data_IF_431329746520
#
_entry.id   IF_431329746520
#
_cell.length_a   1.000
_cell.length_b   1.000
_cell.length_c   1.000
_cell.angle_alpha   90.00
_cell.angle_beta   90.00
_cell.angle_gamma   90.00
#
_symmetry.space_group_name_H-M   'P 1'
#
loop_
_entity.id
_entity.type
_entity.pdbx_description
1 polymer ?
#
# COMPACT_ATOMS: atom_id res chain seq x y z
N UNK A 1 -11.94 11.57 -20.27
CA UNK A 1 -10.88 10.64 -20.13
C UNK A 1 -11.25 9.44 -18.89
N UNK A 2 -11.12 9.98 -17.94
CA UNK A 2 -11.71 9.02 -17.27
C UNK A 2 -13.62 8.73 -17.04
N UNK A 3 -13.98 9.97 -17.95
CA UNK A 3 -15.63 9.25 -17.93
C UNK A 3 -16.16 7.88 -18.73
N UNK A 4 -15.00 7.54 -19.83
CA UNK A 4 -15.56 6.59 -20.42
C UNK A 4 -15.22 5.08 -20.08
N UNK A 5 -14.22 5.48 -19.62
CA UNK A 5 -13.91 3.92 -18.22
C UNK A 5 -14.66 3.57 -17.58
N UNK A 6 -15.24 4.46 -16.52
CA UNK A 6 -16.37 4.64 -15.74
C UNK A 6 -17.95 4.01 -16.49
N UNK A 7 -18.32 4.93 -17.59
CA UNK A 7 -19.36 4.64 -17.81
C UNK A 7 -19.71 3.24 -18.13
N UNK A 8 -17.97 2.37 -19.07
CA UNK A 8 -18.21 1.13 -19.05
C UNK A 8 -18.05 0.12 -18.30
N UNK A 9 -17.62 0.45 -16.82
CA UNK A 9 -17.28 -0.47 -15.34
C UNK A 9 -18.59 0.00 -15.14
N UNK A 10 -19.54 0.85 -14.96
CA UNK A 10 -20.56 1.13 -14.19
C UNK A 10 -21.50 0.11 -15.00
N UNK A 11 -21.37 -0.18 -16.45
CA UNK A 11 -22.44 -0.90 -17.53
C UNK A 11 -22.07 -2.40 -17.27
N UNK A 12 -20.82 -2.42 -17.03
CA UNK A 12 -20.02 -4.22 -16.81
C UNK A 12 -20.82 -4.83 -15.20
N UNK A 13 -20.60 -3.94 -15.05
CA UNK A 13 -20.73 -3.86 -13.16
C UNK A 13 -22.41 -3.81 -12.93
N UNK A 14 -23.32 -3.49 -14.00
CA UNK A 14 -24.93 -3.43 -13.92
C UNK A 14 -25.07 -4.77 -14.17
N UNK A 15 -24.77 -5.11 -15.78
CA UNK A 15 -25.22 -6.66 -16.37
C UNK A 15 -24.39 -7.88 -15.20
N UNK A 16 -23.20 -7.56 -14.74
CA UNK A 16 -23.09 -8.63 -13.60
C UNK A 16 -23.74 -8.58 -12.49
N UNK A 17 -24.03 -8.06 -12.04
CA UNK A 17 -25.24 -7.63 -10.74
C UNK A 17 -26.68 -8.64 -11.71
N UNK A 18 -26.93 -8.16 -12.62
CA UNK A 18 -28.44 -8.63 -12.99
C UNK A 18 -28.10 -10.05 -13.54
N UNK A 19 -26.96 -10.88 -13.89
CA UNK A 19 -26.62 -11.91 -14.53
C UNK A 19 -26.65 -12.73 -13.21
N UNK A 20 -26.10 -12.59 -12.12
CA UNK A 20 -26.36 -12.73 -10.73
C UNK A 20 -27.33 -13.17 -10.34
N UNK A 21 -28.38 -11.73 -10.22
CA UNK A 21 -29.68 -11.70 -9.37
C UNK A 21 -30.58 -12.87 -9.90
N UNK A 22 -30.51 -13.21 -11.41
CA UNK A 22 -31.20 -14.18 -12.42
C UNK A 22 -30.58 -15.45 -12.31
N UNK A 23 -29.62 -15.86 -11.98
CA UNK A 23 -28.75 -17.29 -11.51
C UNK A 23 -28.70 -17.12 -9.65
N UNK A 24 -29.41 -16.25 -8.51
CA UNK A 24 -29.37 -16.16 -7.70
C UNK A 24 -30.10 -17.70 -7.06
N UNK A 25 -31.41 -17.88 -7.86
CA UNK A 25 -31.78 -19.30 -7.48
C UNK A 25 -32.83 -20.28 -8.53
N UNK A 26 -32.51 -21.06 -8.77
CA UNK A 26 -33.40 -21.37 -9.44
C UNK A 26 -35.25 -21.28 -9.82
N UNK A 27 -34.80 -21.31 -11.02
CA UNK A 27 -36.58 -21.03 -11.55
C UNK A 27 -37.27 -22.23 -11.57
N UNK A 28 -38.57 -22.31 -11.07
CA UNK A 28 -39.44 -23.26 -11.10
C UNK A 28 -40.59 -23.46 -12.29
N UNK A 29 -40.99 -24.41 -13.06
CA UNK A 29 -41.09 -24.64 -13.86
C UNK A 29 -42.37 -26.11 -13.11
N UNK A 30 -43.61 -25.33 -13.02
CA UNK A 30 -45.19 -26.05 -12.74
C UNK A 30 -46.12 -26.68 -13.69
N UNK A 31 -45.91 -27.96 -14.17
CA UNK A 31 -47.44 -28.26 -14.43
C UNK A 31 -48.57 -28.27 -13.92
N UNK A 32 -49.64 -27.47 -13.71
CA UNK A 32 -50.31 -27.29 -12.88
C UNK A 32 -51.69 -28.39 -13.05
N UNK A 33 -51.39 -29.41 -14.70
CA UNK A 33 -52.81 -30.46 -14.82
C UNK A 33 -52.02 -31.68 -14.31
N UNK A 34 -50.90 -31.88 -13.65
CA UNK A 34 -49.86 -33.48 -12.63
C UNK A 34 -50.38 -32.75 -11.52
N UNK A 35 -51.01 -31.92 -10.86
CA UNK A 35 -50.51 -31.38 -9.52
C UNK A 35 -52.44 -31.70 -9.08
N UNK A 36 -52.33 -32.32 -7.64
CA UNK A 36 -53.57 -32.68 -7.21
C UNK A 36 -54.58 -31.12 -6.71
N UNK A 37 -55.74 -31.56 -7.01
CA UNK A 37 -56.60 -30.59 -7.06
C UNK A 37 -56.85 -29.74 -5.51
N UNK A 38 -56.49 -28.07 -5.90
CA UNK A 38 -56.40 -27.58 -4.62
C UNK A 38 -55.03 -27.70 -3.98
N UNK A 39 -53.90 -28.01 -4.44
CA UNK A 39 -52.73 -27.52 -3.97
C UNK A 39 -52.17 -26.50 -4.76
N UNK A 40 -51.66 -25.37 -3.78
CA UNK A 40 -51.12 -24.27 -4.23
C UNK A 40 -49.96 -24.35 -4.74
N UNK A 41 -49.49 -24.03 -6.05
CA UNK A 41 -47.78 -24.21 -6.78
C UNK A 41 -47.31 -23.20 -6.12
N UNK A 42 -47.42 -22.16 -5.39
CA UNK A 42 -46.60 -20.95 -5.23
C UNK A 42 -45.91 -21.05 -3.75
N UNK A 43 -46.45 -21.87 -2.70
CA UNK A 43 -46.30 -22.62 -1.60
C UNK A 43 -44.60 -22.80 -1.48
N UNK A 44 -43.78 -22.37 -1.79
CA UNK A 44 -42.55 -23.37 -2.37
C UNK A 44 -41.47 -23.23 -0.85
N UNK A 45 -41.30 -24.25 -0.14
CA UNK A 45 -40.63 -24.19 1.12
C UNK A 45 -39.82 -25.41 1.42
N UNK A 46 -38.93 -25.76 2.19
CA UNK A 46 -37.87 -27.02 1.89
C UNK A 46 -38.77 -28.26 2.73
N UNK A 47 -38.62 -29.15 2.53
CA UNK A 47 -39.43 -30.37 2.18
C UNK A 47 -40.49 -30.53 1.85
N UNK A 48 -41.06 -29.48 0.92
CA UNK A 48 -42.64 -29.54 0.66
C UNK A 48 -42.24 -30.79 -0.48
N UNK A 49 -43.67 -31.64 -0.15
CA UNK A 49 -43.90 -32.90 -1.23
C UNK A 49 -45.23 -32.78 -2.28
N UNK A 50 -44.94 -32.67 -3.37
CA UNK A 50 -45.49 -32.25 -4.24
C UNK A 50 -46.80 -33.27 -4.41
N UNK A 51 -48.22 -33.76 -4.66
CA UNK A 51 -49.00 -34.70 -4.72
C UNK A 51 -49.35 -34.54 -6.44
N UNK A 52 -49.75 -35.74 -6.80
CA UNK A 52 -49.62 -36.28 -8.47
C UNK A 52 -51.07 -36.41 -8.53
N UNK A 53 -51.99 -35.97 -9.45
CA UNK A 53 -53.20 -36.50 -9.89
C UNK A 53 -53.20 -36.78 -11.62
N UNK A 54 -53.58 -37.67 -11.69
CA UNK A 54 -53.47 -37.82 -13.07
C UNK A 54 -52.63 -37.79 -14.20
N UNK A 55 -52.71 -37.69 -15.63
CA UNK A 55 -51.58 -37.26 -16.94
C UNK A 55 -50.42 -38.47 -16.99
N UNK A 56 -49.33 -38.36 -17.67
CA UNK A 56 -48.78 -38.82 -18.04
C UNK A 56 -47.26 -38.74 -16.66
N UNK A 57 -47.04 -40.00 -16.32
CA UNK A 57 -46.59 -40.28 -15.32
C UNK A 57 -44.80 -40.73 -16.08
N UNK A 58 -44.45 -40.10 -17.11
CA UNK A 58 -43.37 -39.60 -17.54
C UNK A 58 -42.90 -38.63 -17.65
N UNK A 59 -43.81 -37.37 -17.22
CA UNK A 59 -43.40 -36.04 -17.22
C UNK A 59 -43.15 -35.38 -16.10
N UNK A 60 -42.12 -34.87 -15.59
CA UNK A 60 -42.16 -34.19 -13.83
C UNK A 60 -42.95 -33.27 -13.70
N UNK A 61 -43.94 -33.12 -12.50
CA UNK A 61 -45.21 -32.30 -12.19
C UNK A 61 -44.24 -31.01 -11.70
N UNK A 62 -42.87 -31.21 -11.88
CA UNK A 62 -42.58 -29.79 -10.54
C UNK A 62 -40.50 -29.72 -11.60
N UNK A 63 -39.97 -29.31 -12.44
CA UNK A 63 -38.91 -28.76 -12.67
C UNK A 63 -38.59 -27.42 -12.29
N UNK A 64 -36.84 -27.91 -12.44
CA UNK A 64 -35.77 -27.12 -11.66
C UNK A 64 -35.55 -26.44 -12.56
N UNK A 65 -35.07 -25.26 -13.30
CA UNK A 65 -33.90 -24.90 -14.07
C UNK A 65 -33.35 -23.71 -12.99
N UNK A 66 -31.94 -24.38 -12.99
CA UNK A 66 -30.52 -23.17 -13.12
C UNK A 66 -30.02 -22.47 -13.36
N UNK A 67 -30.25 -20.97 -14.19
CA UNK A 67 -29.42 -20.34 -15.28
C UNK A 67 -27.96 -20.29 -14.98
N UNK A 68 -27.29 -20.03 -15.92
CA UNK A 68 -26.19 -20.45 -15.68
C UNK A 68 -25.76 -19.06 -15.43
N UNK A 69 -24.85 -18.54 -14.64
CA UNK A 69 -23.72 -17.42 -14.09
C UNK A 69 -22.62 -17.28 -15.24
N UNK A 70 -23.06 -16.31 -15.91
CA UNK A 70 -21.96 -16.03 -17.06
C UNK A 70 -21.15 -15.08 -16.69
N UNK A 71 -20.70 -14.86 -15.43
CA UNK A 71 -20.01 -13.72 -14.32
C UNK A 71 -18.40 -13.45 -14.91
N UNK A 72 -17.36 -14.60 -15.40
CA UNK A 72 -16.07 -14.53 -15.48
C UNK A 72 -15.91 -13.20 -16.65
N UNK A 73 -16.90 -13.26 -17.99
CA UNK A 73 -16.26 -12.84 -18.74
C UNK A 73 -16.40 -10.99 -18.35
N UNK A 74 -17.41 -10.72 -17.69
CA UNK A 74 -17.33 -9.65 -17.05
C UNK A 74 -16.55 -8.68 -15.85
N UNK A 75 -16.27 -9.63 -15.13
CA UNK A 75 -14.70 -9.65 -14.37
C UNK A 75 -13.99 -8.96 -15.06
N UNK A 76 -13.54 -9.89 -16.12
CA UNK A 76 -12.20 -9.52 -16.84
C UNK A 76 -12.54 -8.03 -17.61
N UNK A 77 -13.61 -7.49 -18.13
CA UNK A 77 -13.80 -6.30 -18.43
C UNK A 77 -13.72 -5.33 -17.55
N UNK A 78 -14.50 -5.47 -16.43
CA UNK A 78 -13.98 -4.44 -15.26
C UNK A 78 -12.78 -4.35 -14.53
N UNK A 79 -11.95 -5.59 -14.79
CA UNK A 79 -10.14 -5.22 -13.93
C UNK A 79 -9.81 -4.46 -15.17
N UNK A 80 -10.05 -4.75 -16.65
CA UNK A 80 -9.24 -3.96 -18.10
C UNK A 80 -10.06 -2.17 -17.87
N UNK A 81 -10.96 -1.95 -17.57
CA UNK A 81 -11.21 -0.91 -17.72
C UNK A 81 -11.20 0.06 -16.58
N UNK A 82 -10.88 -0.92 -15.17
CA UNK A 82 -9.79 -0.41 -14.03
C UNK A 82 -8.71 -0.01 -14.26
N UNK A 83 -7.67 -1.12 -15.33
CA UNK A 83 -6.38 -0.82 -15.47
C UNK A 83 -5.91 0.68 -16.40
N UNK A 84 -7.12 0.84 -17.64
CA UNK A 84 -7.50 2.10 -18.10
C UNK A 84 -7.55 3.27 -17.70
N UNK A 85 -8.48 3.37 -16.09
CA UNK A 85 -8.93 4.26 -15.55
C UNK A 85 -7.61 4.31 -14.87
N UNK A 86 -7.00 3.78 -14.04
CA UNK A 86 -5.78 4.09 -13.48
C UNK A 86 -4.41 4.68 -14.36
N UNK A 87 -4.30 4.02 -15.56
CA UNK A 87 -3.82 4.46 -16.92
C UNK A 87 -3.71 6.24 -17.07
N UNK A 88 -4.88 6.14 -17.05
CA UNK A 88 -5.62 7.72 -17.91
C UNK A 88 -5.69 8.50 -16.43
N UNK A 89 -5.77 7.95 -15.11
CA UNK A 89 -5.58 9.00 -14.42
C UNK A 89 -4.35 9.54 -13.96
N UNK A 90 -3.74 8.63 -13.94
CA UNK A 90 -1.77 8.56 -13.35
C UNK A 90 -2.23 8.81 -12.04
N UNK A 91 -3.23 7.85 -11.22
CA UNK A 91 -3.13 7.44 -10.10
C UNK A 91 -3.24 6.04 -10.28
N UNK A 92 -2.36 5.48 -9.96
CA UNK A 92 -2.32 3.74 -9.98
C UNK A 92 -2.74 3.28 -8.98
N UNK A 93 -3.30 1.93 -8.36
CA UNK A 93 -4.02 1.63 -7.32
C UNK A 93 -3.59 1.37 -6.08
N UNK A 94 -2.23 1.46 -6.22
CA UNK A 94 -1.19 1.77 -4.93
C UNK A 94 -1.37 2.70 -4.20
N UNK A 95 -1.60 3.88 -5.21
CA UNK A 95 -1.84 5.29 -4.10
C UNK A 95 -3.19 4.94 -3.18
N UNK A 96 -4.16 4.09 -3.89
CA UNK A 96 -5.27 3.91 -2.59
C UNK A 96 -5.09 3.01 -1.81
N UNK A 97 -3.91 2.47 -1.21
CA UNK A 97 -3.53 1.65 -0.26
C UNK A 97 -4.02 0.09 -0.83
N UNK A 98 -4.63 -0.42 -2.03
CA UNK A 98 -4.72 -1.70 -2.09
C UNK A 98 -3.52 -2.27 -2.73
N UNK A 99 -2.08 -2.57 -2.25
CA UNK A 99 -0.99 -3.20 -2.32
C UNK A 99 -1.57 -4.34 -2.62
N UNK A 100 -1.41 -4.97 -3.99
CA UNK A 100 -1.19 -6.37 -4.36
C UNK A 100 0.13 -6.79 -3.91
N UNK A 101 -0.21 -8.30 -3.61
CA UNK A 101 0.71 -8.86 -2.28
C UNK A 101 2.53 -9.40 -3.65
N UNK A 102 2.16 -9.42 -5.07
CA UNK A 102 3.25 -9.33 -5.58
C UNK A 102 4.51 -8.48 -5.99
N UNK A 103 4.16 -7.27 -5.90
CA UNK A 103 4.96 -6.39 -6.40
C UNK A 103 6.31 -5.57 -5.40
N UNK A 104 5.71 -6.11 -3.72
CA UNK A 104 6.91 -5.81 -2.50
C UNK A 104 7.80 -6.66 -2.34
N UNK A 105 8.82 -7.16 -3.67
CA UNK A 105 9.49 -8.10 -3.47
C UNK A 105 11.35 -7.06 -2.64
N UNK A 106 11.09 -6.03 -3.17
CA UNK A 106 12.18 -5.23 -3.07
C UNK A 106 12.38 -3.49 -2.51
N UNK A 107 12.69 -2.99 -1.52
CA UNK A 107 12.27 -1.56 -1.03
C UNK A 107 12.59 -0.58 -2.25
N UNK A 108 13.49 -0.77 -2.77
CA UNK A 108 14.26 -0.09 -4.12
C UNK A 108 12.84 0.05 -5.27
N UNK A 109 12.10 -0.59 -5.18
CA UNK A 109 11.31 -1.21 -6.67
C UNK A 109 9.55 -0.16 -6.25
N UNK A 110 10.34 -0.36 -5.10
CA UNK A 110 8.69 0.02 -4.49
C UNK A 110 8.43 1.91 -4.32
N UNK A 111 10.12 2.38 -3.95
CA UNK A 111 10.86 3.86 -3.92
C UNK A 111 10.61 4.18 -5.17
N UNK A 112 11.17 3.57 -5.99
CA UNK A 112 10.96 4.09 -7.96
C UNK A 112 9.21 4.03 -8.63
N UNK A 113 8.25 3.22 -7.94
CA UNK A 113 6.86 3.44 -8.31
C UNK A 113 6.46 4.55 -7.55
N UNK A 114 6.63 4.28 -6.08
CA UNK A 114 6.14 5.73 -5.73
C UNK A 114 6.64 7.33 -5.94
N UNK A 115 7.82 6.93 -6.77
CA UNK A 115 8.34 8.49 -7.42
C UNK A 115 7.47 8.34 -8.84
N UNK A 116 7.45 7.37 -9.95
CA UNK A 116 6.17 8.09 -11.08
C UNK A 116 4.82 8.43 -10.81
N UNK A 117 4.24 7.91 -9.74
CA UNK A 117 2.89 8.40 -9.37
C UNK A 117 2.97 9.92 -8.61
N UNK A 118 4.25 10.38 -7.90
CA UNK A 118 3.84 11.54 -7.65
C UNK A 118 4.57 12.17 -8.63
N UNK A 119 4.79 12.31 -9.81
CA UNK A 119 4.93 13.12 -10.86
C UNK A 119 3.26 13.73 -11.25
N UNK A 120 2.27 12.78 -11.34
CA UNK A 120 1.02 13.31 -11.69
C UNK A 120 0.40 14.01 -11.11
N UNK A 121 0.62 14.16 -9.36
CA UNK A 121 0.14 15.15 -8.44
C UNK A 121 1.19 16.02 -8.20
N UNK A 122 2.64 16.19 -8.59
CA UNK A 122 3.09 17.32 -8.65
C UNK A 122 2.95 18.38 -9.58
N UNK A 123 2.76 17.75 -10.97
CA UNK A 123 2.28 18.51 -12.40
C UNK A 123 0.73 19.24 -12.25
N UNK A 124 0.05 18.44 -11.43
CA UNK A 124 -1.55 19.07 -11.20
C UNK A 124 -1.29 20.04 -10.05
N UNK A 125 -0.24 19.93 -8.93
CA UNK A 125 -0.17 21.09 -8.07
C UNK A 125 0.74 21.98 -8.84
N UNK A 126 1.44 22.11 -9.98
CA UNK A 126 1.95 23.66 -10.35
C UNK A 126 1.02 23.94 -11.10
N UNK A 127 0.07 23.39 -11.85
CA UNK A 127 -1.31 23.51 -12.57
C UNK A 127 -1.84 24.24 -11.90
N UNK A 128 -2.30 24.17 -10.79
CA UNK A 128 -2.85 24.84 -9.02
C UNK A 128 -2.24 26.08 -9.03
N UNK A 129 -0.89 25.90 -9.33
CA UNK A 129 0.42 27.10 -8.78
C UNK A 129 0.06 28.18 -9.60
N UNK A 130 0.42 27.74 -10.97
CA UNK A 130 0.59 28.31 -12.29
C UNK A 130 -0.71 28.87 -12.79
N UNK A 131 -2.09 28.44 -12.99
CA UNK A 131 -3.23 28.63 -13.27
C UNK A 131 -4.39 29.27 -12.22
N UNK A 132 -3.99 29.20 -11.07
CA UNK A 132 -4.78 29.19 -10.47
C UNK A 132 -3.81 30.72 -9.41
N UNK A 133 -3.30 30.18 -8.11
CA UNK A 133 -2.56 31.01 -7.37
C UNK A 133 -1.89 32.38 -8.03
N UNK A 134 -0.82 31.73 -8.91
CA UNK A 134 -0.15 33.28 -9.62
C UNK A 134 -1.72 34.17 -9.94
N UNK A 135 -2.13 33.99 -10.77
CA UNK A 135 -3.25 35.18 -11.48
C UNK A 135 -3.84 35.66 -10.66
N UNK A 136 -4.45 34.93 -8.91
CA UNK A 136 -5.23 35.03 -8.13
C UNK A 136 -4.26 36.14 -7.53
N UNK A 137 -3.22 36.07 -6.96
CA UNK A 137 -2.12 36.77 -6.20
C UNK A 137 -2.18 37.90 -6.89
N UNK A 138 -1.65 37.92 -8.14
CA UNK A 138 -1.14 39.06 -8.58
C UNK A 138 -2.55 40.02 -9.08
N UNK A 139 -3.54 39.49 -9.33
CA UNK A 139 -5.18 40.40 -9.31
C UNK A 139 -5.00 40.76 -7.79
N UNK A 140 -4.81 40.84 -7.00
CA UNK A 140 -4.97 41.04 -5.64
C UNK A 140 -3.75 41.76 -5.18
N UNK A 141 -2.76 41.87 -5.97
CA UNK A 141 -1.63 42.75 -5.72
C UNK A 141 -1.45 43.68 -6.27
N UNK A 142 -2.06 43.55 -7.50
CA UNK A 142 -2.58 44.54 -8.48
C UNK A 142 -3.79 45.85 -7.69
N UNK A 143 -4.79 45.31 -7.56
CA UNK A 143 -5.78 45.40 -6.61
C UNK A 143 -5.56 46.49 -5.22
N UNK A 144 -4.48 45.96 -4.73
CA UNK A 144 -4.10 46.23 -3.41
C UNK A 144 -3.08 47.85 -3.61
N UNK A 145 -2.40 47.38 -5.15
CA UNK A 145 -1.15 48.77 -5.67
C UNK A 145 -2.13 49.91 -6.26
N UNK A 146 -3.64 49.81 -6.90
CA UNK A 146 -4.42 50.98 -7.36
C UNK A 146 -5.01 51.29 -5.79
N UNK A 147 -5.47 50.91 -5.63
CA UNK A 147 -6.81 51.07 -4.07
C UNK A 147 -6.11 50.99 -2.83
N UNK A 148 -4.50 50.65 -2.55
CA UNK A 148 -4.13 50.19 -1.58
C UNK A 148 -3.66 51.95 -0.55
N UNK A 149 -4.07 52.56 0.59
CA UNK A 149 -3.79 53.62 1.51
C UNK A 149 -2.08 53.86 1.83
N UNK A 150 -1.70 52.68 1.58
CA UNK A 150 -0.46 52.53 2.37
C UNK A 150 1.10 52.71 1.21
N UNK A 151 1.71 54.04 1.00
CA UNK A 151 2.48 53.85 0.23
C UNK A 151 3.23 53.22 0.39
N UNK A 152 4.04 52.29 1.62
CA UNK A 152 4.89 51.99 1.71
C UNK A 152 4.74 50.82 1.28
N UNK A 153 3.34 50.12 0.99
CA UNK A 153 3.34 48.95 0.55
C UNK A 153 3.49 48.78 -0.93
N UNK A 154 3.09 49.78 -1.51
CA UNK A 154 3.55 49.85 -3.04
C UNK A 154 5.04 49.70 -3.75
N UNK A 155 5.43 48.71 -4.35
CA UNK A 155 6.56 48.28 -4.67
C UNK A 155 6.40 47.16 -6.13
N UNK A 156 7.65 46.99 -6.99
CA UNK A 156 7.48 46.25 -7.78
C UNK A 156 8.15 44.95 -7.34
N UNK A 157 7.27 44.18 -6.93
CA UNK A 157 6.76 42.55 -6.57
C UNK A 157 6.24 41.52 -7.39
N UNK A 158 7.35 40.60 -7.76
CA UNK A 158 6.96 39.55 -8.59
C UNK A 158 6.47 38.44 -7.69
N UNK A 159 4.89 37.70 -7.79
CA UNK A 159 4.67 36.81 -7.49
C UNK A 159 5.45 35.95 -8.00
N UNK A 160 5.37 34.55 -7.16
CA UNK A 160 6.09 33.34 -7.32
C UNK A 160 5.36 32.19 -7.05
N UNK A 161 5.17 31.41 -6.88
CA UNK A 161 4.52 30.35 -5.93
C UNK A 161 5.55 29.25 -5.88
N UNK A 162 5.68 28.66 -4.98
CA UNK A 162 6.60 27.93 -4.32
C UNK A 162 6.62 26.34 -3.91
N UNK A 163 5.02 26.49 -3.80
CA UNK A 163 4.86 25.24 -3.22
C UNK A 163 4.57 23.45 -4.15
N UNK A 164 4.89 23.39 -5.34
CA UNK A 164 5.16 22.45 -6.44
C UNK A 164 6.80 22.23 -5.99
N UNK A 165 7.68 23.20 -6.12
CA UNK A 165 9.24 23.52 -6.22
C UNK A 165 9.96 22.89 -4.83
N UNK A 166 8.51 23.49 -3.71
CA UNK A 166 9.47 22.84 -2.50
C UNK A 166 8.60 21.21 -1.93
N UNK A 167 8.13 20.76 -2.93
CA UNK A 167 8.03 19.16 -2.76
C UNK A 167 8.83 18.56 -3.45
N UNK A 168 8.69 19.09 -4.77
CA UNK A 168 10.42 18.58 -5.54
C UNK A 168 11.75 18.79 -5.31
N UNK A 169 12.12 20.08 -4.62
CA UNK A 169 13.16 20.00 -3.99
C UNK A 169 13.53 19.18 -2.27
N UNK A 170 12.70 19.15 -1.19
CA UNK A 170 12.05 17.89 -0.80
C UNK A 170 12.61 16.83 -0.99
N UNK A 171 11.99 16.07 -2.30
CA UNK A 171 12.44 14.73 -3.02
C UNK A 171 13.64 14.38 -3.53
N UNK A 172 14.16 15.68 -4.46
CA UNK A 172 15.55 15.58 -4.31
C UNK A 172 16.45 15.30 -3.62
N UNK A 173 16.33 16.20 -2.55
CA UNK A 173 16.99 16.23 -1.35
C UNK A 173 17.12 14.71 -0.57
N UNK A 174 16.33 14.19 -0.16
CA UNK A 174 15.76 12.96 0.38
C UNK A 174 16.81 11.73 -0.45
N UNK A 175 16.68 11.81 -1.94
CA UNK A 175 17.48 11.13 -2.99
C UNK A 175 19.10 11.19 -2.43
N UNK A 176 19.07 12.55 -2.72
CA UNK A 176 20.54 12.93 -3.00
C UNK A 176 21.33 12.15 -1.50
N UNK A 177 20.68 12.36 -0.70
CA UNK A 177 20.89 11.81 0.87
C UNK A 177 20.94 10.53 0.70
N UNK A 178 20.55 9.87 0.49
CA UNK A 178 20.09 8.33 0.50
C UNK A 178 21.66 8.03 -0.29
N UNK A 179 21.71 8.30 -1.62
CA UNK A 179 23.05 8.61 -2.22
C UNK A 179 24.13 8.56 -1.94
N UNK A 180 24.21 9.24 -1.38
CA UNK A 180 25.42 10.14 0.03
C UNK A 180 25.69 9.21 0.71
N UNK A 181 24.44 8.62 1.07
CA UNK A 181 24.90 7.13 2.49
C UNK A 181 25.63 6.51 1.86
N UNK A 182 25.04 5.95 0.65
CA UNK A 182 25.43 4.97 -0.21
C UNK A 182 27.37 5.20 -0.51
N UNK A 183 27.30 6.09 -0.51
CA UNK A 183 28.72 7.12 -0.56
C UNK A 183 29.90 6.80 0.46
N UNK A 184 29.68 7.17 0.89
CA UNK A 184 29.56 7.63 2.83
C UNK A 184 29.98 5.81 3.32
N UNK A 185 29.60 4.85 2.77
CA UNK A 185 29.66 3.83 3.40
C UNK A 185 30.98 3.08 3.79
N UNK A 186 32.11 3.70 2.78
CA UNK A 186 33.02 2.88 3.39
C UNK A 186 34.15 3.55 4.57
N UNK A 187 34.50 2.97 4.95
CA UNK A 187 35.53 2.35 6.22
C UNK A 187 36.41 3.65 6.21
N UNK A 188 36.65 4.51 5.28
CA UNK A 188 38.28 5.64 5.27
C UNK A 188 37.43 6.91 5.60
N UNK A 189 35.88 7.15 5.18
CA UNK A 189 35.31 8.56 5.29
C UNK A 189 34.49 8.45 6.59
N UNK A 190 34.43 7.20 7.38
CA UNK A 190 34.02 7.03 8.27
C UNK A 190 34.53 7.71 9.79
N UNK A 191 35.78 8.34 9.70
CA UNK A 191 36.18 9.34 10.39
C UNK A 191 36.27 10.90 9.80
N UNK A 192 35.80 10.99 8.54
CA UNK A 192 35.92 12.00 8.04
C UNK A 192 34.36 13.05 8.59
N UNK A 193 32.93 11.76 8.08
CA UNK A 193 31.66 12.44 8.23
C UNK A 193 31.22 12.32 10.08
N UNK A 194 30.60 12.97 10.17
CA UNK A 194 29.85 13.00 11.74
C UNK A 194 28.41 11.91 11.14
N UNK A 195 28.41 10.73 10.90
CA UNK A 195 27.55 10.08 10.81
C UNK A 195 25.93 10.07 11.82
N UNK A 196 26.59 10.28 13.07
CA UNK A 196 24.92 10.54 13.98
C UNK A 196 24.46 11.79 12.98
N UNK A 197 24.59 12.64 12.51
CA UNK A 197 24.25 14.13 12.36
C UNK A 197 24.04 13.56 10.92
N UNK A 198 24.38 13.29 10.40
CA UNK A 198 24.25 12.99 8.52
C UNK A 198 22.88 12.00 8.69
N UNK A 199 22.90 10.86 9.23
CA UNK A 199 21.41 9.48 10.43
C UNK A 199 19.84 11.01 10.76
N UNK A 200 20.37 12.19 11.44
CA UNK A 200 19.21 13.14 11.87
C UNK A 200 18.70 13.74 10.43
N UNK A 201 19.87 14.20 9.50
CA UNK A 201 19.07 14.93 8.64
C UNK A 201 18.72 13.82 7.62
N UNK A 202 18.86 12.86 7.15
CA UNK A 202 18.00 11.90 6.66
C UNK A 202 16.69 11.40 6.91
N UNK A 203 16.81 10.97 8.15
CA UNK A 203 15.49 10.72 9.11
C UNK A 203 14.57 11.97 9.07
N UNK A 204 14.89 13.56 9.25
CA UNK A 204 14.55 14.60 8.58
C UNK A 204 13.47 14.78 7.80
N UNK A 205 14.56 14.28 6.43
CA UNK A 205 14.29 14.35 5.29
C UNK A 205 13.09 13.09 4.65
N UNK A 206 13.24 12.40 5.37
CA UNK A 206 12.07 11.09 5.53
C UNK A 206 10.81 10.99 6.30
N UNK A 207 10.67 12.24 6.83
CA UNK A 207 9.70 12.68 7.91
C UNK A 207 9.40 11.50 9.38
N UNK A 208 10.57 11.50 9.18
CA UNK A 208 11.34 10.60 10.27
C UNK A 208 11.76 10.88 11.73
N UNK A 209 10.96 10.68 12.99
CA UNK A 209 11.35 11.56 13.93
C UNK A 209 12.92 10.91 14.41
N UNK A 210 13.79 11.80 14.19
CA UNK A 210 15.66 11.78 14.33
C UNK A 210 15.70 10.99 15.47
N UNK A 211 14.62 11.56 16.67
CA UNK A 211 15.25 11.38 18.41
C UNK A 211 14.74 9.97 18.62
N UNK A 212 13.61 9.49 18.01
CA UNK A 212 13.09 8.29 18.02
C UNK A 212 13.77 7.09 17.94
N UNK A 213 14.62 6.85 16.51
CA UNK A 213 15.68 6.10 15.71
C UNK A 213 16.75 6.48 16.31
N UNK A 214 17.83 7.23 16.48
CA UNK A 214 18.71 7.54 16.40
C UNK A 214 19.54 7.85 17.71
N UNK A 215 20.12 6.15 17.99
CA UNK A 215 20.47 6.28 19.56
C UNK A 215 21.38 7.63 20.34
N UNK A 216 20.90 8.52 21.21
CA UNK A 216 21.61 9.25 21.94
C UNK A 216 23.10 9.02 21.45
N UNK A 217 23.90 10.41 21.85
CA UNK A 217 25.71 9.82 21.93
C UNK A 217 25.90 9.46 23.10
N UNK A 218 25.12 9.66 24.02
CA UNK A 218 25.38 9.12 26.09
C UNK A 218 25.21 7.44 25.61
N UNK A 219 24.17 7.18 24.89
CA UNK A 219 23.69 5.62 24.58
C UNK A 219 24.94 4.74 23.87
N UNK A 220 25.73 5.62 22.65
CA UNK A 220 26.35 4.90 22.26
C UNK A 220 27.57 4.64 22.75
N UNK A 221 28.41 5.95 23.63
CA UNK A 221 29.13 5.97 24.47
C UNK A 221 29.58 4.65 25.37
N UNK A 222 27.63 4.75 25.90
CA UNK A 222 27.69 3.20 27.15
C UNK A 222 27.82 2.15 26.68
N UNK A 223 27.40 1.97 25.33
CA UNK A 223 27.73 0.65 24.80
C UNK A 223 28.80 0.26 24.47
N UNK A 224 29.66 1.36 23.71
CA UNK A 224 30.79 1.37 23.53
C UNK A 224 31.77 0.73 24.76
N UNK A 225 31.77 1.70 25.28
CA UNK A 225 32.53 0.89 26.83
C UNK A 225 32.11 0.19 27.44
N UNK A 226 31.19 -0.55 27.38
CA UNK A 226 30.49 -1.61 27.53
C UNK A 226 31.29 -3.04 27.11
N UNK A 227 30.94 -2.88 25.36
CA UNK A 227 31.23 -3.62 24.57
C UNK A 227 33.44 -3.67 24.61
N UNK A 228 33.78 -2.30 24.40
CA UNK A 228 35.02 -2.14 25.12
C UNK A 228 35.91 -3.22 26.53
N UNK A 229 35.20 -3.42 27.72
CA UNK A 229 34.94 -3.50 28.57
C UNK A 229 35.06 -5.34 28.57
N UNK A 230 34.14 -5.67 27.72
CA UNK A 230 33.79 -6.77 27.71
C UNK A 230 34.91 -7.44 26.75
N UNK A 231 35.29 -7.21 26.19
CA UNK A 231 36.31 -7.48 24.95
C UNK A 231 37.92 -7.23 25.64
N UNK A 232 37.63 -6.81 26.79
CA UNK A 232 39.12 -6.61 27.65
C UNK A 232 38.89 -7.99 28.22
N UNK A 233 37.74 -7.98 28.76
CA UNK A 233 37.30 -9.12 30.01
C UNK A 233 37.74 -10.51 29.28
N UNK A 234 37.43 -10.48 28.12
CA UNK A 234 37.63 -12.10 27.35
C UNK A 234 39.08 -12.04 27.11
N UNK A 235 40.36 -10.80 26.65
CA UNK A 235 41.34 -11.26 26.64
C UNK A 235 42.04 -11.41 27.79
N UNK A 236 41.81 -11.46 28.95
CA UNK A 236 42.10 -11.31 30.91
C UNK A 236 42.07 -13.05 30.67
N UNK A 237 41.32 -13.90 30.18
CA UNK A 237 41.18 -14.71 30.78
C UNK A 237 41.70 -16.25 29.57
N UNK A 238 42.50 -16.08 29.13
CA UNK A 238 43.01 -16.86 27.91
C UNK A 238 45.40 -16.71 28.10
N UNK A 239 45.45 -17.36 29.73
CA UNK A 239 46.21 -17.79 30.18
C UNK A 239 47.72 -17.34 30.57
N UNK A 240 48.52 -17.83 31.30
CA UNK A 240 48.70 -19.47 31.46
C UNK A 240 49.62 -19.90 33.20
N UNK A 241 49.02 -21.21 33.28
CA UNK A 241 49.91 -21.48 34.24
C UNK A 241 49.68 -23.42 34.65
N UNK A 242 50.64 -24.52 34.00
CA UNK A 242 50.97 -25.47 34.88
C UNK A 242 51.16 -26.27 35.74
N UNK A 243 51.17 -27.51 35.60
CA UNK A 243 51.58 -28.43 36.12
C UNK A 243 51.38 -28.43 37.98
N UNK A 244 50.42 -29.53 38.43
CA UNK A 244 50.73 -30.49 39.37
C UNK A 244 50.70 -31.78 39.08
N UNK A 245 51.44 -32.80 39.68
CA UNK A 245 51.80 -34.37 39.26
C UNK A 245 51.03 -35.27 40.13
N UNK A 246 49.92 -35.85 40.19
CA UNK A 246 49.77 -37.33 39.92
C UNK A 246 49.37 -37.42 41.92
N UNK A 247 48.69 -38.93 42.09
CA UNK A 247 48.62 -40.31 41.30
C UNK A 247 47.53 -41.06 41.26
N UNK A 248 47.18 -41.82 40.31
CA UNK A 248 46.53 -43.46 40.52
C UNK A 248 45.74 -43.64 40.92
N UNK A 249 44.28 -44.13 40.61
CA UNK A 249 43.07 -45.26 41.38
C UNK A 249 42.34 -45.22 40.28
N UNK A 250 42.26 -46.96 39.60
CA UNK A 250 41.53 -47.57 38.99
C UNK A 250 40.34 -48.00 39.93
N UNK A 251 39.17 -48.04 39.24
CA UNK A 251 37.74 -48.52 39.73
C UNK A 251 36.70 -48.78 38.29
N UNK A 252 36.12 -49.76 38.22
CA UNK A 252 35.54 -50.92 37.13
C UNK A 252 33.76 -50.38 37.30
N UNK A 253 32.86 -49.83 36.61
CA UNK A 253 31.79 -50.39 35.98
C UNK A 253 30.98 -50.61 37.66
N UNK A 254 29.59 -51.20 36.95
CA UNK A 254 28.57 -50.77 35.95
C UNK A 254 27.22 -50.31 36.22
N UNK A 255 26.43 -50.22 35.10
CA UNK A 255 25.15 -50.03 35.42
C UNK A 255 23.70 -50.83 36.00
N UNK A 256 22.91 -50.68 36.20
CA UNK A 256 21.63 -51.27 36.02
C UNK A 256 20.90 -51.34 35.44
N UNK A 257 20.03 -52.10 34.56
CA UNK A 257 18.53 -52.16 34.22
C UNK A 257 17.86 -51.36 33.02
#
# INVERSE_FOLDING_TARGET
MMRDSQVTMNAATRIWLDNLALSSGPMVEVNTDLLAAGEDPTDIHPWRVWLREGGDGSMPAVRWYQPIANANGLNQIVELFRRFADETTSLPSYTHGEQSRSLNKTATGMSMLMGAANIALKSTIKNIDDFLLEPMIEALFHFNMEFGTNEKAKGDLKVVPRASTALVQKEVQSQRLLQFLSLVSNPMDLALVDRPQLLRDIAKSMEIDPDEIIKSEEVIRAEQQALQNQALAQASAGGPMAEASGPMARGEQPIPM
#
